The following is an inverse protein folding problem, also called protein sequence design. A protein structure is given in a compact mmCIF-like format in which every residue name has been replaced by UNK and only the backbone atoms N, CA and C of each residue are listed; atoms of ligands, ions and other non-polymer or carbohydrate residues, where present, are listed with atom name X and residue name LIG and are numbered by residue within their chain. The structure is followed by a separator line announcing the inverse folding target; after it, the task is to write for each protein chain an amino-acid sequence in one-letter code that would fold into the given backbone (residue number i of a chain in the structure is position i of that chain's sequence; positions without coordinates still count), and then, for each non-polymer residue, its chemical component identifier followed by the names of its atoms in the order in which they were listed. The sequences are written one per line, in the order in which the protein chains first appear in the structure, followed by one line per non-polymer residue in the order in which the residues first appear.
data_IF_340947182312
#
_entry.id   IF_340947182312
#
_cell.length_a   1.000
_cell.length_b   1.000
_cell.length_c   1.000
_cell.angle_alpha   90.00
_cell.angle_beta   90.00
_cell.angle_gamma   90.00
#
_symmetry.space_group_name_H-M   'P 1'
#
loop_
_entity.id
_entity.type
_entity.pdbx_description
1 polymer ?
#
# COMPACT_ATOMS: atom_id res chain seq x y z
N UNK A 1 25.12 -55.57 1.76
CA UNK A 1 24.13 -54.62 0.88
C UNK A 1 23.46 -53.82 1.39
N UNK A 2 22.72 -53.83 2.52
CA UNK A 2 21.67 -52.97 3.30
C UNK A 2 22.70 -51.56 3.41
N UNK A 3 23.61 -51.60 4.05
CA UNK A 3 24.69 -50.54 4.39
C UNK A 3 24.92 -49.66 3.54
N UNK A 4 25.24 -50.10 2.57
CA UNK A 4 25.91 -49.24 0.95
C UNK A 4 24.59 -48.92 0.38
N UNK A 5 23.61 -49.42 0.50
CA UNK A 5 22.16 -48.44 -0.39
C UNK A 5 21.36 -47.25 0.75
N UNK A 6 22.25 -47.31 2.10
CA UNK A 6 21.56 -46.29 2.85
C UNK A 6 22.75 -45.44 3.15
N UNK A 7 23.91 -45.68 2.43
CA UNK A 7 25.32 -44.82 1.86
C UNK A 7 24.83 -43.57 1.07
N UNK A 8 24.01 -44.37 -0.28
CA UNK A 8 24.29 -43.74 -1.46
C UNK A 8 22.93 -42.97 -1.49
N UNK A 9 22.07 -42.91 -0.39
CA UNK A 9 20.50 -42.34 -0.34
C UNK A 9 20.92 -41.22 0.75
N UNK A 10 21.97 -40.86 1.06
CA UNK A 10 22.28 -39.95 1.69
C UNK A 10 23.30 -38.66 1.40
N UNK A 11 23.87 -39.54 0.19
CA UNK A 11 25.13 -38.73 -0.47
C UNK A 11 24.25 -37.66 -1.59
N UNK A 12 22.60 -38.60 -1.84
CA UNK A 12 21.79 -37.92 -2.89
C UNK A 12 21.04 -36.88 -2.18
N UNK A 13 20.92 -36.50 -1.07
CA UNK A 13 20.20 -35.47 0.18
C UNK A 13 20.84 -34.31 -0.11
N UNK A 14 22.65 -35.04 0.03
CA UNK A 14 23.62 -33.77 0.20
C UNK A 14 24.29 -33.03 -1.04
N UNK A 15 23.43 -33.62 -1.79
CA UNK A 15 23.77 -32.59 -3.27
C UNK A 15 22.83 -31.06 -3.38
N UNK A 16 23.09 -30.34 -3.36
CA UNK A 16 22.40 -29.01 -3.25
C UNK A 16 22.00 -29.46 -4.78
N UNK A 17 20.86 -29.22 -5.29
CA UNK A 17 20.17 -29.42 -6.33
C UNK A 17 20.49 -27.85 -6.68
N UNK A 18 21.46 -28.16 -7.92
CA UNK A 18 21.71 -26.10 -8.08
C UNK A 18 20.43 -25.89 -9.21
N UNK A 19 19.37 -25.46 -8.35
CA UNK A 19 17.74 -24.85 -9.34
C UNK A 19 18.72 -23.53 -9.54
N UNK A 20 19.34 -23.52 -10.83
CA UNK A 20 19.13 -22.43 -11.38
C UNK A 20 17.95 -21.77 -11.62
N UNK A 21 17.73 -21.25 -10.55
CA UNK A 21 16.06 -20.21 -10.21
C UNK A 21 16.98 -19.23 -11.90
N UNK A 22 16.15 -19.33 -12.97
CA UNK A 22 15.93 -18.64 -13.88
C UNK A 22 15.19 -17.49 -13.45
N UNK A 23 15.37 -16.35 -13.24
CA UNK A 23 14.91 -15.07 -12.71
C UNK A 23 14.42 -14.66 -13.82
N UNK A 24 13.14 -14.94 -14.26
CA UNK A 24 12.02 -14.17 -14.87
C UNK A 24 11.65 -13.08 -14.19
N UNK A 25 12.53 -12.40 -14.00
CA UNK A 25 11.32 -11.37 -13.37
C UNK A 25 10.35 -10.83 -13.76
N UNK A 26 9.39 -10.93 -13.16
CA UNK A 26 7.93 -10.57 -13.59
C UNK A 26 7.90 -9.22 -14.15
N UNK A 27 7.09 -9.43 -15.36
CA UNK A 27 7.25 -8.49 -16.52
C UNK A 27 6.45 -7.06 -15.56
N UNK A 28 5.47 -7.21 -14.64
CA UNK A 28 4.74 -5.85 -13.64
C UNK A 28 5.85 -5.67 -13.10
N UNK A 29 6.84 -6.21 -12.36
CA UNK A 29 7.70 -6.17 -11.72
C UNK A 29 8.66 -4.72 -12.22
N UNK A 30 9.07 -5.32 -13.34
CA UNK A 30 10.30 -4.05 -14.32
C UNK A 30 9.25 -2.88 -14.37
N UNK A 31 7.49 -3.05 -14.77
CA UNK A 31 6.83 -1.84 -15.05
C UNK A 31 6.96 -1.22 -13.89
N UNK A 32 6.96 -1.57 -12.62
CA UNK A 32 6.83 -0.91 -11.57
C UNK A 32 8.26 -0.22 -10.69
N UNK A 33 9.27 -0.85 -10.87
CA UNK A 33 10.59 -0.38 -11.05
C UNK A 33 10.82 0.76 -12.02
N UNK A 34 10.43 0.82 -13.18
CA UNK A 34 10.45 1.66 -14.42
C UNK A 34 9.67 2.97 -13.49
N UNK A 35 8.22 2.78 -13.11
CA UNK A 35 7.20 3.79 -12.08
C UNK A 35 8.22 4.52 -11.28
N UNK A 36 8.91 3.88 -10.26
CA UNK A 36 9.57 4.34 -9.15
C UNK A 36 10.57 4.97 -9.42
N UNK A 37 11.29 4.86 -11.19
CA UNK A 37 12.62 5.34 -11.39
C UNK A 37 11.75 6.57 -12.01
N UNK A 38 11.54 6.90 -12.62
CA UNK A 38 10.23 7.89 -13.04
C UNK A 38 10.03 8.94 -11.88
N UNK A 39 9.58 8.19 -10.58
CA UNK A 39 9.11 9.39 -9.50
C UNK A 39 10.36 9.64 -8.93
N UNK A 40 11.75 9.53 -8.43
CA UNK A 40 12.64 9.06 -8.05
C UNK A 40 13.30 10.30 -8.82
N UNK A 41 13.28 10.43 -10.08
CA UNK A 41 14.54 11.44 -10.79
C UNK A 41 13.25 12.76 -10.73
N UNK A 42 11.72 12.73 -10.88
CA UNK A 42 11.14 13.60 -10.74
C UNK A 42 11.45 14.42 -9.55
N UNK A 43 11.53 13.65 -7.96
CA UNK A 43 11.22 14.38 -6.93
C UNK A 43 13.28 14.82 -6.86
N UNK A 44 14.04 14.21 -7.35
CA UNK A 44 15.01 15.06 -7.60
C UNK A 44 15.11 16.09 -8.95
N UNK A 45 14.13 16.41 -9.71
CA UNK A 45 14.17 17.52 -10.12
C UNK A 45 14.87 17.95 -11.41
N UNK A 46 14.66 16.38 -11.93
CA UNK A 46 15.63 15.92 -12.96
C UNK A 46 14.76 15.61 -14.02
N UNK A 47 13.98 16.57 -14.24
CA UNK A 47 12.55 16.40 -15.16
C UNK A 47 12.40 15.83 -16.43
N UNK A 48 13.46 16.41 -16.80
CA UNK A 48 13.67 15.48 -18.95
C UNK A 48 14.12 14.18 -18.06
N UNK A 49 14.97 14.15 -17.62
CA UNK A 49 15.02 12.10 -16.98
C UNK A 49 14.20 11.18 -16.98
N UNK A 50 13.45 12.28 -16.00
CA UNK A 50 11.97 11.32 -15.46
C UNK A 50 10.92 11.56 -16.78
N UNK A 51 10.75 12.79 -17.73
CA UNK A 51 10.33 12.18 -18.48
C UNK A 51 11.04 10.98 -19.64
N UNK A 52 11.80 10.54 -19.86
CA UNK A 52 12.96 10.07 -20.79
C UNK A 52 12.27 8.33 -20.21
N UNK A 53 12.44 8.23 -18.73
CA UNK A 53 11.84 7.15 -18.30
C UNK A 53 10.37 6.47 -18.50
N UNK A 54 9.13 7.53 -18.56
CA UNK A 54 8.23 7.46 -18.33
C UNK A 54 7.83 7.24 -20.03
N UNK A 55 8.34 7.59 -21.12
CA UNK A 55 8.69 7.65 -22.73
C UNK A 55 8.92 5.95 -22.91
N UNK A 56 9.81 5.88 -22.11
CA UNK A 56 10.10 4.05 -21.82
C UNK A 56 9.10 3.31 -21.21
N UNK A 57 8.64 3.58 -20.23
CA UNK A 57 7.47 2.52 -19.88
C UNK A 57 6.49 2.48 -20.78
N UNK A 58 6.11 3.56 -21.62
CA UNK A 58 4.83 3.26 -22.97
C UNK A 58 5.42 1.96 -23.72
N UNK A 59 6.70 1.99 -24.42
CA UNK A 59 7.13 1.25 -24.93
C UNK A 59 7.75 -0.15 -24.13
N UNK A 60 7.98 -0.18 -22.83
CA UNK A 60 7.64 -1.48 -22.29
C UNK A 60 6.52 -2.22 -21.92
N UNK A 61 5.68 -1.44 -21.43
CA UNK A 61 3.94 -1.87 -21.31
C UNK A 61 3.45 -2.38 -22.45
N UNK A 62 3.63 -2.00 -23.93
CA UNK A 62 3.58 -2.91 -24.94
C UNK A 62 3.78 -4.18 -25.22
N UNK A 63 5.53 -3.92 -25.10
CA UNK A 63 6.41 -5.02 -25.59
C UNK A 63 6.00 -6.25 -24.44
N UNK A 64 6.02 -6.01 -23.43
CA UNK A 64 5.77 -7.20 -22.02
C UNK A 64 4.23 -7.68 -22.69
N UNK A 65 2.97 -6.99 -23.74
CA UNK A 65 1.63 -7.51 -23.63
C UNK A 65 1.42 -7.19 -22.26
N UNK A 66 1.74 -6.42 -21.33
CA UNK A 66 1.05 -5.69 -19.92
C UNK A 66 -0.07 -5.51 -20.17
N UNK A 67 -1.12 -4.58 -21.01
CA UNK A 67 -2.44 -5.25 -21.18
C UNK A 67 -3.43 -6.66 -21.43
N UNK A 68 -2.80 -7.97 -21.81
CA UNK A 68 -3.25 -8.96 -21.81
C UNK A 68 -3.17 -9.41 -20.00
N UNK A 69 -2.22 -8.71 -19.38
CA UNK A 69 -2.65 -9.13 -17.75
C UNK A 69 -3.36 -8.35 -16.54
N UNK A 70 -3.98 -7.35 -17.23
CA UNK A 70 -5.19 -6.46 -16.56
C UNK A 70 -6.55 -6.92 -16.56
N UNK A 71 -6.50 -6.75 -15.16
CA UNK A 71 -7.92 -7.66 -15.10
C UNK A 71 -9.83 -6.36 -16.00
N UNK A 72 -9.20 -5.83 -15.96
CA UNK A 72 -9.87 -4.20 -16.40
C UNK A 72 -9.89 -3.59 -17.27
N UNK A 73 -10.82 -3.25 -18.13
CA UNK A 73 -10.77 -1.99 -19.10
C UNK A 73 -10.52 -0.70 -18.07
N UNK A 74 -10.85 -0.21 -16.83
CA UNK A 74 -10.68 0.78 -15.78
C UNK A 74 -9.49 0.42 -15.40
N UNK A 75 -8.49 -0.47 -15.27
CA UNK A 75 -7.04 -0.28 -15.22
C UNK A 75 -6.53 0.08 -16.11
N UNK A 76 -6.51 -0.04 -17.54
CA UNK A 76 -6.31 -0.16 -18.59
C UNK A 76 -6.39 2.13 -18.94
N UNK A 77 -7.41 2.09 -18.73
CA UNK A 77 -7.71 3.61 -18.46
C UNK A 77 -6.79 4.94 -17.63
N UNK A 78 -6.92 4.09 -16.28
CA UNK A 78 -6.15 4.72 -15.47
C UNK A 78 -4.75 5.09 -15.69
N UNK A 79 -3.89 3.82 -16.06
CA UNK A 79 -2.75 3.96 -16.65
C UNK A 79 -2.77 4.42 -17.34
N UNK A 80 -3.02 4.69 -18.79
CA UNK A 80 -3.00 5.38 -19.86
C UNK A 80 -3.51 6.84 -19.41
N UNK A 81 -4.51 7.43 -18.65
CA UNK A 81 -4.73 8.71 -18.21
C UNK A 81 -3.34 9.23 -17.63
N UNK A 82 -3.30 8.73 -16.32
CA UNK A 82 -2.26 9.02 -15.87
C UNK A 82 -0.96 9.46 -15.84
N UNK A 83 -0.75 8.18 -17.01
CA UNK A 83 0.54 8.16 -18.11
C UNK A 83 0.93 9.59 -18.94
N UNK A 84 -0.27 10.01 -19.65
CA UNK A 84 -0.42 10.99 -20.84
C UNK A 84 -0.09 12.03 -19.52
N UNK A 85 -1.35 12.11 -18.73
CA UNK A 85 -0.72 13.37 -17.50
C UNK A 85 0.90 13.13 -17.16
N UNK A 86 1.13 12.83 -16.48
CA UNK A 86 2.47 12.72 -15.82
C UNK A 86 3.99 13.16 -17.46
N UNK A 87 3.45 12.55 -18.64
CA UNK A 87 4.51 12.97 -19.50
C UNK A 87 4.38 14.65 -19.88
N UNK A 88 2.62 14.55 -19.74
CA UNK A 88 2.41 16.53 -20.24
C UNK A 88 3.23 17.11 -19.24
N UNK A 89 2.52 16.83 -17.81
CA UNK A 89 3.41 17.67 -16.98
C UNK A 89 4.55 17.93 -16.37
N UNK A 90 5.21 16.62 -16.32
CA UNK A 90 6.74 16.81 -15.83
C UNK A 90 7.78 17.89 -16.18
N UNK A 91 7.76 17.98 -18.01
CA UNK A 91 8.80 18.91 -17.88
C UNK A 91 7.92 20.27 -18.65
N UNK A 92 6.07 20.54 -17.54
CA UNK A 92 5.51 21.73 -18.10
C UNK A 92 6.32 22.83 -17.50
N UNK A 93 6.89 23.84 -17.75
CA UNK A 93 8.21 25.11 -16.84
C UNK A 93 6.89 26.07 -16.21
N UNK A 94 5.56 25.77 -16.85
CA UNK A 94 4.89 26.32 -16.18
C UNK A 94 4.26 26.21 -14.73
N UNK A 95 4.15 24.63 -14.40
CA UNK A 95 3.87 24.46 -13.53
C UNK A 95 5.04 24.18 -12.32
N UNK A 96 4.45 24.35 -10.94
CA UNK A 96 5.42 24.38 -9.93
C UNK A 96 6.18 23.08 -9.67
N UNK A 97 7.31 22.61 -9.22
CA UNK A 97 7.94 21.56 -8.96
C UNK A 97 6.99 20.36 -8.58
N UNK A 98 6.44 20.95 -7.01
CA UNK A 98 5.60 19.68 -6.56
C UNK A 98 4.40 19.47 -7.26
N UNK A 99 3.89 20.51 -8.35
CA UNK A 99 2.75 19.11 -8.93
C UNK A 99 2.86 18.38 -9.83
N UNK A 100 4.15 18.83 -10.52
CA UNK A 100 4.91 17.69 -11.57
C UNK A 100 5.38 16.65 -10.69
N UNK A 101 5.59 16.56 -9.34
CA UNK A 101 5.35 15.40 -9.12
C UNK A 101 4.68 14.45 -8.71
N UNK A 102 3.86 15.44 -8.25
CA UNK A 102 2.70 14.56 -7.98
C UNK A 102 1.55 13.72 -9.37
N UNK A 103 1.93 14.55 -9.83
CA UNK A 103 1.12 13.66 -11.30
C UNK A 103 2.32 12.44 -11.68
N UNK A 104 3.37 12.64 -11.79
CA UNK A 104 4.39 10.93 -11.63
C UNK A 104 4.20 10.28 -10.33
N UNK A 105 3.84 10.81 -9.46
CA UNK A 105 3.31 10.36 -8.28
C UNK A 105 2.13 9.06 -8.52
N UNK A 106 0.98 10.41 -8.50
CA UNK A 106 -0.27 9.58 -9.44
C UNK A 106 -0.35 8.38 -9.64
N UNK A 107 0.40 8.71 -11.58
CA UNK A 107 1.07 7.12 -11.98
C UNK A 107 1.85 6.00 -11.62
N UNK A 108 2.68 6.38 -10.63
CA UNK A 108 3.66 5.39 -9.32
C UNK A 108 2.22 4.46 -8.45
N UNK A 109 1.41 5.17 -8.40
CA UNK A 109 0.31 4.91 -7.19
C UNK A 109 -0.57 3.72 -7.90
N UNK A 110 -0.85 4.40 -9.34
CA UNK A 110 -2.13 3.18 -10.18
C UNK A 110 -0.93 2.05 -10.72
N UNK A 111 -0.10 1.91 -11.17
CA UNK A 111 1.42 0.72 -11.47
C UNK A 111 1.10 0.18 -10.32
N UNK A 112 1.74 1.05 -8.94
CA UNK A 112 1.29 0.07 -7.51
C UNK A 112 -0.02 -1.08 -7.30
N UNK A 113 -1.12 0.34 -7.49
CA UNK A 113 -2.35 -0.36 -7.52
C UNK A 113 -2.67 -1.82 -7.80
N UNK A 114 -2.38 -1.94 -9.44
CA UNK A 114 -2.74 -2.86 -9.83
C UNK A 114 -2.04 -4.09 -10.02
N UNK A 115 -1.26 -4.79 -8.74
CA UNK A 115 -0.56 -5.26 -8.26
C UNK A 115 -0.52 -5.61 -6.42
N UNK A 116 -0.95 -4.75 -6.43
CA UNK A 116 -0.62 -4.62 -4.33
C UNK A 116 -1.93 -5.44 -4.02
N UNK A 117 -1.40 -7.05 -3.79
CA UNK A 117 -2.44 -7.15 -2.97
C UNK A 117 -2.79 -7.22 -1.76
N UNK A 118 -1.93 -6.92 -1.01
CA UNK A 118 -2.07 -6.53 0.03
C UNK A 118 -1.63 -5.20 1.12
N UNK A 119 -1.11 -4.23 0.11
CA UNK A 119 -0.60 -3.12 0.65
C UNK A 119 -0.64 -2.07 -0.56
N UNK A 120 -1.15 -1.66 -1.15
CA UNK A 120 -0.96 -0.58 -2.26
C UNK A 120 -0.36 0.81 -1.58
N UNK A 121 0.26 1.04 -1.66
CA UNK A 121 1.27 2.48 -2.30
C UNK A 121 0.32 4.05 -1.51
N UNK A 122 -0.80 3.81 -2.26
CA UNK A 122 -1.42 5.13 -2.32
C UNK A 122 -1.87 5.07 -0.56
N UNK A 123 -2.20 3.83 0.14
CA UNK A 123 -2.71 3.73 1.62
C UNK A 123 -1.78 4.48 2.34
N UNK A 124 -0.28 4.91 1.96
CA UNK A 124 0.32 5.69 2.85
C UNK A 124 0.67 7.09 2.36
N UNK A 125 -0.21 7.88 2.12
CA UNK A 125 -1.10 8.61 1.47
C UNK A 125 -2.18 9.81 2.98
N UNK A 126 -2.42 8.29 3.68
CA UNK A 126 -3.80 9.13 4.59
C UNK A 126 -3.72 9.94 5.23
N UNK A 127 -2.08 10.10 5.73
CA UNK A 127 -2.38 10.89 6.94
C UNK A 127 -1.99 12.50 6.10
N UNK A 128 -1.38 12.65 4.78
CA UNK A 128 -1.81 13.76 3.73
C UNK A 128 -3.01 14.24 3.98
N UNK A 129 -3.80 12.76 3.05
CA UNK A 129 -5.22 13.10 2.99
C UNK A 129 -6.46 13.64 4.25
N UNK A 130 -5.85 12.67 5.29
CA UNK A 130 -6.90 12.72 6.24
C UNK A 130 -6.48 14.01 6.81
N UNK A 131 -5.09 14.57 6.76
CA UNK A 131 -4.59 16.24 7.52
C UNK A 131 -5.14 16.97 6.95
N UNK A 132 -5.40 16.91 5.10
CA UNK A 132 -5.89 17.73 4.94
C UNK A 132 -7.31 18.34 5.13
N UNK A 133 -8.17 16.92 4.96
CA UNK A 133 -9.12 16.73 5.28
C UNK A 133 -10.03 17.87 6.82
N UNK A 134 -8.97 17.49 8.23
CA UNK A 134 -8.99 18.02 9.32
C UNK A 134 -8.77 19.72 9.34
N UNK A 135 -7.88 19.98 8.63
CA UNK A 135 -7.63 20.75 8.52
C UNK A 135 -8.82 22.16 7.47
N UNK A 136 -9.20 21.02 6.62
CA UNK A 136 -10.95 21.62 6.00
C UNK A 136 -11.74 21.75 6.87
N UNK A 137 -11.76 20.89 7.87
CA UNK A 137 -13.32 20.52 8.58
C UNK A 137 -13.19 21.43 10.12
N UNK A 138 -12.10 22.12 10.43
CA UNK A 138 -11.17 23.34 11.66
C UNK A 138 -12.58 24.19 10.50
N UNK A 139 -11.77 24.67 9.79
CA UNK A 139 -12.36 25.73 9.42
C UNK A 139 -13.85 26.21 9.37
N UNK A 140 -14.46 24.85 8.94
CA UNK A 140 -16.05 25.09 9.58
C UNK A 140 -16.53 25.53 10.67
N UNK A 141 -15.92 24.09 11.52
CA UNK A 141 -15.99 24.50 13.24
C UNK A 141 -15.80 25.81 13.78
N UNK A 142 -14.71 26.27 13.29
CA UNK A 142 -14.56 27.87 13.16
C UNK A 142 -15.47 29.07 13.23
N UNK A 143 -16.65 28.25 12.28
CA UNK A 143 -16.84 29.01 11.22
C UNK A 143 -16.06 30.34 10.76
N UNK A 144 -15.56 29.51 9.41
CA UNK A 144 -14.29 30.58 8.94
C UNK A 144 -14.82 30.07 7.66
N UNK A 145 -15.87 30.90 7.22
CA UNK A 145 -15.82 30.62 5.68
C UNK A 145 -15.19 31.32 4.68
N UNK A 146 -14.18 32.06 5.24
CA UNK A 146 -13.62 32.73 3.87
C UNK A 146 -11.48 31.41 4.13
N UNK A 147 -11.89 30.96 4.78
CA UNK A 147 -10.32 30.02 4.54
C UNK A 147 -11.13 28.47 4.00
N UNK A 148 -12.35 28.28 4.07
CA UNK A 148 -12.98 26.80 3.73
C UNK A 148 -12.78 26.87 2.63
N UNK A 149 -12.88 27.30 1.51
CA UNK A 149 -12.33 27.11 -0.12
C UNK A 149 -10.91 26.87 -0.07
N UNK A 150 -10.22 27.36 0.41
CA UNK A 150 -8.35 26.99 0.46
C UNK A 150 -8.36 25.88 0.96
N UNK A 151 -8.83 25.87 2.10
CA UNK A 151 -8.84 24.46 2.65
C UNK A 151 -9.50 23.05 1.86
N UNK A 152 -10.23 23.41 1.33
CA UNK A 152 -11.57 22.55 0.56
C UNK A 152 -10.25 22.03 -0.87
N UNK A 153 -10.21 22.95 -1.45
CA UNK A 153 -8.86 22.82 -2.50
C UNK A 153 -7.66 22.02 -2.23
N UNK A 154 -7.41 21.76 -0.85
CA UNK A 154 -6.38 21.18 -0.99
C UNK A 154 -6.25 20.06 -0.18
N UNK A 155 -7.54 19.64 0.23
CA UNK A 155 -8.06 18.25 0.61
C UNK A 155 -8.64 17.92 -0.62
N UNK A 156 -9.09 18.48 -1.95
CA UNK A 156 -9.41 17.78 -3.01
C UNK A 156 -7.93 17.33 -3.71
N UNK A 157 -7.07 18.26 -3.37
CA UNK A 157 -5.34 17.88 -4.43
C UNK A 157 -4.72 17.18 -3.97
N UNK A 158 -5.34 16.91 -2.87
CA UNK A 158 -4.88 15.30 -1.88
C UNK A 158 -5.28 13.79 -2.24
N UNK A 159 -6.70 14.31 -2.40
CA UNK A 159 -7.51 12.86 -2.92
C UNK A 159 -7.38 12.63 -4.39
N UNK A 160 -6.89 13.86 -4.73
CA UNK A 160 -6.85 13.74 -6.61
C UNK A 160 -5.98 12.73 -6.80
N UNK A 161 -5.24 12.94 -6.01
CA UNK A 161 -3.55 12.11 -5.95
C UNK A 161 -3.80 10.39 -6.33
N UNK A 162 -4.34 10.27 -4.88
CA UNK A 162 -5.10 8.67 -4.78
C UNK A 162 -6.12 8.24 -5.87
N UNK A 163 -6.72 9.34 -6.14
CA UNK A 163 -8.67 8.94 -6.44
C UNK A 163 -8.07 7.87 -7.69
N UNK A 164 -7.37 7.93 -8.87
CA UNK A 164 -7.54 6.67 -9.75
C UNK A 164 -6.88 5.37 -8.92
N UNK A 165 -5.86 5.50 -8.15
CA UNK A 165 -5.73 4.30 -7.44
C UNK A 165 -6.83 3.55 -6.83
N UNK A 166 -7.56 4.15 -5.49
CA UNK A 166 -8.71 4.06 -4.93
C UNK A 166 -9.83 2.96 -5.76
N UNK A 167 -10.19 3.47 -7.17
CA UNK A 167 -11.14 3.35 -7.98
C UNK A 167 -10.14 1.87 -8.48
N UNK A 168 -9.36 0.80 -8.44
CA UNK A 168 -8.33 -0.06 -8.73
C UNK A 168 -8.77 -1.29 -7.60
N UNK A 169 -8.38 -0.30 -6.61
CA UNK A 169 -8.10 -1.10 -5.10
C UNK A 169 -9.57 -1.73 -4.37
N UNK A 170 -10.27 -0.06 -4.78
CA UNK A 170 -11.85 -0.50 -3.99
C UNK A 170 -12.70 -0.71 -4.19
N UNK A 171 -13.79 -1.11 -3.78
CA UNK A 171 -15.50 -1.61 -4.32
C UNK A 171 -16.05 -0.92 -4.98
N UNK A 172 -16.20 -0.29 -6.28
CA UNK A 172 -16.81 0.35 -6.99
C UNK A 172 -17.86 1.41 -6.23
N UNK A 173 -18.65 0.45 -5.99
CA UNK A 173 -19.93 1.24 -4.92
C UNK A 173 -19.07 2.09 -3.64
N UNK A 174 -18.15 1.92 -3.15
CA UNK A 174 -18.00 2.81 -2.16
C UNK A 174 -16.74 3.61 -2.26
N UNK A 175 -15.96 2.97 -3.52
CA UNK A 175 -15.43 4.43 -4.40
C UNK A 175 -16.13 5.61 -4.77
N UNK A 176 -17.58 5.23 -5.52
CA UNK A 176 -18.48 5.69 -6.00
C UNK A 176 -19.41 6.88 -4.66
N UNK A 177 -19.65 5.96 -3.58
CA UNK A 177 -19.94 6.81 -2.46
C UNK A 177 -18.89 7.88 -1.61
N UNK A 178 -18.06 7.49 -1.99
CA UNK A 178 -16.85 8.62 -1.46
C UNK A 178 -16.79 9.99 -2.15
N UNK A 179 -16.61 9.56 -3.90
CA UNK A 179 -16.90 10.74 -4.57
C UNK A 179 -17.59 11.49 -4.57
N UNK A 180 -19.23 11.00 -4.55
CA UNK A 180 -20.43 11.39 -4.18
C UNK A 180 -20.54 12.49 -3.19
N UNK A 181 -19.97 11.77 -1.83
CA UNK A 181 -19.75 13.11 -0.78
C UNK A 181 -18.54 13.95 -0.89
N UNK A 182 -17.41 13.67 -1.67
CA UNK A 182 -16.70 14.69 -1.51
C UNK A 182 -17.44 15.66 -2.60
N UNK A 183 -18.04 15.30 -3.64
CA UNK A 183 -18.74 16.01 -4.59
C UNK A 183 -19.80 17.49 -4.35
N UNK A 184 -20.05 16.38 -3.02
CA UNK A 184 -21.30 17.46 -1.91
C UNK A 184 -20.90 18.42 -1.48
N UNK A 185 -19.27 18.71 -0.98
CA UNK A 185 -18.59 19.25 -0.16
C UNK A 185 -18.64 20.69 -0.88
N UNK A 186 -18.13 20.30 -2.40
CA UNK A 186 -18.04 20.91 -3.03
C UNK A 186 -19.02 22.65 -3.48
N UNK A 187 -20.10 22.08 -3.07
CA UNK A 187 -21.93 21.99 -3.34
C UNK A 187 -21.77 23.56 -2.77
N UNK A 188 -23.05 24.52 -3.56
CA UNK A 188 -23.24 26.05 -2.46
C UNK A 188 -24.51 25.76 -2.18
N UNK A 189 -25.06 24.18 -2.13
CA UNK A 189 -25.94 23.57 -0.63
C UNK A 189 -25.27 23.20 0.18
N UNK A 190 -24.19 22.79 0.28
CA UNK A 190 -23.78 22.45 1.24
C UNK A 190 -23.09 23.64 2.37
N UNK A 191 -22.70 24.96 1.27
CA UNK A 191 -22.32 25.79 2.26
C UNK A 191 -23.26 26.54 2.76
N UNK A 192 -24.78 26.84 2.41
CA UNK A 192 -25.59 26.83 2.74
C UNK A 192 -26.33 26.52 3.78
N UNK A 193 -25.96 25.47 4.31
CA UNK A 193 -26.49 24.65 5.29
C UNK A 193 -26.24 25.32 6.40
N UNK A 194 -26.49 25.14 7.69
CA UNK A 194 -26.42 25.57 9.01
C UNK A 194 -25.57 24.86 9.39
N UNK A 195 -24.23 25.81 10.33
CA UNK A 195 -22.89 25.42 10.56
C UNK A 195 -23.41 23.57 11.38
N UNK A 196 -23.88 23.55 12.43
CA UNK A 196 -24.35 21.94 13.10
C UNK A 196 -24.60 21.02 11.78
N UNK A 197 -25.35 20.96 10.94
CA UNK A 197 -25.41 20.43 9.42
C UNK A 197 -24.34 19.77 8.34
N UNK A 198 -23.58 21.41 8.33
CA UNK A 198 -22.24 20.92 8.21
C UNK A 198 -21.31 20.02 8.63
N UNK A 199 -20.88 20.38 9.93
CA UNK A 199 -20.60 19.15 10.90
C UNK A 199 -21.05 18.04 11.04
N UNK A 200 -22.14 17.52 10.44
CA UNK A 200 -22.63 16.42 10.52
C UNK A 200 -22.35 15.60 9.05
N UNK A 201 -22.41 16.27 8.04
CA UNK A 201 -21.97 16.00 6.90
C UNK A 201 -20.42 15.48 6.93
N UNK A 202 -19.41 16.55 7.35
CA UNK A 202 -18.08 16.24 7.63
C UNK A 202 -17.75 15.19 8.31
N UNK A 203 -18.59 14.88 9.15
CA UNK A 203 -18.49 13.49 10.22
C UNK A 203 -18.53 12.43 9.17
N UNK A 204 -19.36 12.23 8.50
CA UNK A 204 -20.23 11.00 7.65
C UNK A 204 -19.21 11.11 6.42
N UNK A 205 -18.66 12.38 5.85
CA UNK A 205 -18.04 12.12 4.52
C UNK A 205 -16.25 11.58 5.37
N UNK A 206 -15.76 12.22 6.54
CA UNK A 206 -14.79 11.73 7.15
C UNK A 206 -14.81 10.07 7.42
N UNK A 207 -15.77 9.71 7.68
CA UNK A 207 -15.78 8.29 7.88
C UNK A 207 -15.59 7.43 6.58
N UNK A 208 -16.20 8.00 5.96
CA UNK A 208 -16.27 7.06 4.90
C UNK A 208 -14.96 7.36 3.91
N UNK A 209 -14.16 8.33 3.74
CA UNK A 209 -13.02 9.08 3.40
C UNK A 209 -11.63 8.09 3.86
N UNK A 210 -11.67 7.56 5.92
CA UNK A 210 -10.95 6.84 6.41
C UNK A 210 -11.30 5.54 6.14
N UNK A 211 -12.46 5.10 6.09
CA UNK A 211 -12.98 4.03 5.76
C UNK A 211 -12.39 3.39 4.44
N UNK A 212 -11.72 3.97 3.51
CA UNK A 212 -11.05 3.59 1.86
C UNK A 212 -9.89 3.01 2.94
N UNK A 213 -9.09 3.58 3.69
CA UNK A 213 -7.92 3.06 3.95
C UNK A 213 -7.92 1.77 5.18
N UNK A 214 -9.00 1.93 5.63
CA UNK A 214 -9.15 1.10 6.84
C UNK A 214 -9.72 -0.76 6.40
N UNK A 215 -10.24 -0.81 5.10
CA UNK A 215 -10.55 -1.72 4.60
C UNK A 215 -9.10 -2.36 4.01
N UNK A 216 -8.31 -1.98 3.30
CA UNK A 216 -7.44 -2.39 2.71
C UNK A 216 -6.15 -3.31 3.22
N UNK A 217 -6.19 -2.39 4.68
CA UNK A 217 -5.79 -2.78 6.26
C UNK A 217 -6.00 -4.39 6.96
N UNK A 218 -7.59 -4.52 6.53
CA UNK A 218 -8.56 -5.40 7.03
C UNK A 218 -8.08 -6.77 6.47
N UNK A 219 -7.70 -6.83 5.16
CA UNK A 219 -7.29 -7.96 4.38
C UNK A 219 -5.83 -8.28 4.54
N UNK A 220 -4.99 -7.23 5.00
CA UNK A 220 -3.75 -7.38 5.75
C UNK A 220 -4.13 -8.25 7.35
N UNK A 221 -4.94 -8.31 8.06
CA UNK A 221 -5.14 -9.02 9.27
C UNK A 221 -5.47 -10.34 8.98
N UNK A 222 -4.90 -11.01 8.68
CA UNK A 222 -4.75 -12.43 8.07
C UNK A 222 -4.33 -13.24 9.65
N UNK A 223 -5.56 -14.02 9.90
CA UNK A 223 -5.38 -14.31 11.31
C UNK A 223 -4.30 -15.48 11.86
N UNK A 224 -3.72 -15.98 10.43
CA UNK A 224 -2.65 -16.90 10.45
C UNK A 224 -1.07 -16.43 11.13
N UNK A 225 -0.61 -14.99 10.86
CA UNK A 225 -0.16 -13.96 11.49
C UNK A 225 0.14 -14.36 13.09
N UNK A 226 -1.35 -13.76 13.40
CA UNK A 226 -1.27 -14.32 15.06
C UNK A 226 -0.88 -15.59 15.57
N UNK A 227 -2.05 -16.73 14.80
CA UNK A 227 -1.96 -18.04 14.70
C UNK A 227 -0.03 -18.45 14.97
N UNK A 228 0.44 -18.07 13.88
CA UNK A 228 1.98 -18.09 13.40
C UNK A 228 2.81 -17.91 14.79
N UNK A 229 2.68 -16.50 15.36
CA UNK A 229 3.74 -15.99 16.41
C UNK A 229 2.80 -16.85 17.27
N UNK A 230 1.68 -17.45 18.20
CA UNK A 230 1.37 -17.90 19.20
C UNK A 230 2.06 -19.71 19.23
N UNK A 231 1.82 -20.20 17.65
CA UNK A 231 2.40 -21.78 17.42
C UNK A 231 3.79 -21.54 17.80
N UNK A 232 4.36 -20.51 17.32
CA UNK A 232 6.24 -20.90 17.11
C UNK A 232 6.33 -20.13 18.74
N UNK A 233 6.19 -19.31 19.10
CA UNK A 233 6.31 -18.95 20.42
C UNK A 233 5.95 -19.82 21.81
N UNK A 234 4.82 -20.63 21.19
CA UNK A 234 3.95 -21.72 22.44
C UNK A 234 4.96 -22.87 22.43
N UNK A 235 5.57 -23.30 21.45
CA UNK A 235 6.40 -24.52 20.89
C UNK A 235 7.70 -24.08 22.03
N UNK A 236 8.27 -23.03 21.80
CA UNK A 236 9.69 -22.74 22.47
C UNK A 236 9.00 -22.82 24.09
N UNK A 237 8.14 -21.84 24.40
CA UNK A 237 7.59 -21.71 25.72
C UNK A 237 7.34 -23.16 26.64
N UNK A 238 6.11 -23.68 25.67
CA UNK A 238 6.21 -24.99 26.22
C UNK A 238 7.37 -26.35 26.28
N UNK A 239 8.55 -26.12 25.39
CA UNK A 239 9.72 -26.57 25.58
C UNK A 239 10.56 -26.41 26.39
N UNK A 240 10.57 -24.90 26.65
CA UNK A 240 10.98 -24.44 28.00
C UNK A 240 10.89 -24.54 29.10
N UNK A 241 9.35 -24.72 29.20
CA UNK A 241 8.37 -25.31 30.32
C UNK A 241 9.01 -26.62 30.83
N UNK A 242 8.85 -27.25 29.73
CA UNK A 242 9.47 -28.69 29.99
C UNK A 242 10.55 -29.08 30.74
N UNK A 243 11.34 -28.27 29.94
CA UNK A 243 13.08 -28.85 30.83
C UNK A 243 13.02 -28.36 31.66
N UNK A 244 12.87 -26.84 31.78
CA UNK A 244 12.74 -26.33 33.14
C UNK A 244 12.31 -26.85 34.38
N UNK A 245 11.00 -27.91 34.41
CA UNK A 245 10.11 -28.58 35.21
C UNK A 245 11.08 -29.83 35.54
N UNK A 246 11.57 -30.47 34.38
CA UNK A 246 12.76 -31.21 34.61
C UNK A 246 13.43 -31.25 35.31
N UNK A 247 14.58 -30.19 35.19
CA UNK A 247 15.24 -29.79 36.10
C UNK A 247 15.27 -29.90 37.50
N UNK A 248 14.20 -28.69 37.72
CA UNK A 248 13.65 -29.11 39.17
C UNK A 248 13.92 -30.16 39.51
N UNK A 249 12.80 -31.16 38.98
CA UNK A 249 12.80 -32.35 39.73
C UNK A 249 14.27 -33.23 39.90
N UNK A 250 15.39 -32.71 38.59
CA UNK A 250 16.44 -33.89 38.63
C UNK A 250 17.00 -33.47 39.72
N UNK A 251 17.28 -31.58 40.08
CA UNK A 251 17.63 -31.36 41.54
C UNK A 251 17.63 -31.79 42.47
N UNK A 252 16.05 -31.36 42.97
CA UNK A 252 15.35 -32.52 44.09
C UNK A 252 15.93 -33.76 44.39
N UNK A 253 15.88 -34.59 43.44
CA UNK A 253 16.73 -35.96 43.43
C UNK A 253 17.96 -36.28 43.97
N UNK A 254 18.56 -35.34 43.56
CA UNK A 254 20.21 -34.97 44.27
C UNK A 254 20.25 -34.58 45.67
N UNK A 255 19.56 -33.85 46.09
CA UNK A 255 19.43 -33.37 47.51
C UNK A 255 19.36 -34.39 48.48
N UNK A 256 17.88 -35.11 48.29
CA UNK A 256 17.64 -36.45 48.98
C UNK A 256 18.23 -37.75 48.71
N UNK A 257 19.41 -37.71 47.67
CA UNK A 257 20.17 -38.87 47.91
C UNK A 257 21.72 -38.13 48.52
N UNK A 258 21.50 -37.39 49.02
CA UNK A 258 22.67 -36.80 49.77
C UNK A 258 22.55 -36.82 51.41
N UNK A 259 21.04 -36.48 51.79
CA UNK A 259 20.53 -36.64 53.29
C UNK A 259 20.49 -37.84 53.75
N UNK A 260 20.76 -39.15 52.45
CA UNK A 260 20.60 -40.40 53.10
C UNK A 260 22.00 -40.88 53.29
N UNK A 261 23.33 -40.30 53.22
CA UNK A 261 24.50 -40.99 53.41
C UNK A 261 25.02 -39.73 54.88
#
# INVERSE_FOLDING_TARGET
MRRIVMFWMVIIFLFPAAAYATHHEDSWQRLDKISDEALQLAKNKRFQEAKEVLDYFSNEFLKLNARDRLHSMDELRAITVTHEKAVKTVTASTLPAEARIDQVAQFRLVIDAIRSDYQPLWTEMEQAVMGAFQQMEATVKKGDNTQFPTALAKFLHEYEIIEPSVKIDVAPERAKKVDEDIANLQTEQFRALPQAKQIEVLAQTKADVEALFAEVKKDEADPSLWWVMISTGGIIVATLTYVGFRKYRGEKQKTRAQEKE
#
